data_IF_886043330404
#
_entry.id   IF_886043330404
#
_cell.length_a   1.000
_cell.length_b   1.000
_cell.length_c   1.000
_cell.angle_alpha   90.00
_cell.angle_beta   90.00
_cell.angle_gamma   90.00
#
_symmetry.space_group_name_H-M   'P 1'
#
loop_
_entity.id
_entity.type
_entity.pdbx_description
1 polymer ?
#
# COMPACT_ATOMS: atom_id res chain seq x y z
N UNK A 1 -22.98 23.09 -27.84
CA UNK A 1 -23.17 22.20 -26.92
C UNK A 1 -21.63 21.91 -26.96
N UNK A 2 -21.54 22.48 -25.20
CA UNK A 2 -19.58 22.38 -24.89
C UNK A 2 -19.89 21.28 -24.14
N UNK A 3 -18.83 20.14 -24.35
CA UNK A 3 -18.23 19.39 -23.58
C UNK A 3 -17.17 19.47 -22.90
N UNK A 4 -17.64 19.73 -21.57
CA UNK A 4 -16.78 19.60 -20.60
C UNK A 4 -15.45 19.03 -20.44
N UNK A 5 -14.35 18.74 -21.25
CA UNK A 5 -13.50 17.96 -20.86
C UNK A 5 -13.30 17.81 -19.41
N UNK A 6 -13.71 16.45 -18.86
CA UNK A 6 -13.29 15.91 -17.39
C UNK A 6 -12.06 16.21 -17.13
N UNK A 7 -11.76 16.98 -16.54
CA UNK A 7 -10.40 17.39 -15.48
C UNK A 7 -9.66 16.29 -15.52
N UNK A 8 -8.38 16.17 -16.53
CA UNK A 8 -7.69 15.03 -16.15
C UNK A 8 -7.27 14.50 -14.67
N UNK A 9 -7.27 15.41 -13.82
CA UNK A 9 -7.24 15.12 -12.30
C UNK A 9 -8.25 15.55 -10.97
N UNK A 10 -9.30 14.94 -11.70
CA UNK A 10 -10.55 15.88 -10.56
C UNK A 10 -10.49 14.51 -9.05
N UNK A 11 -9.80 15.44 -8.65
CA UNK A 11 -9.41 14.37 -7.02
C UNK A 11 -10.84 13.25 -6.86
N UNK A 12 -10.21 12.02 -6.57
CA UNK A 12 -11.54 11.32 -6.37
C UNK A 12 -10.70 11.05 -4.73
N UNK A 13 -11.88 11.75 -3.73
CA UNK A 13 -11.60 10.59 -2.76
C UNK A 13 -11.86 9.30 -2.41
N UNK A 14 -11.70 8.87 -1.32
CA UNK A 14 -11.60 7.23 -1.04
C UNK A 14 -12.68 7.08 -1.77
N UNK A 15 -14.14 6.97 -1.85
CA UNK A 15 -15.12 6.31 -2.43
C UNK A 15 -15.37 6.69 -3.69
N UNK A 16 -14.99 7.42 -4.01
CA UNK A 16 -15.01 7.16 -5.71
C UNK A 16 -13.94 5.82 -5.88
N UNK A 17 -12.37 5.91 -5.68
CA UNK A 17 -11.76 5.23 -5.80
C UNK A 17 -12.42 3.85 -5.08
N UNK A 18 -12.86 3.61 -4.26
CA UNK A 18 -13.10 2.11 -3.95
C UNK A 18 -14.69 1.75 -5.11
N UNK A 19 -15.04 2.63 -5.45
CA UNK A 19 -16.09 2.91 -6.61
C UNK A 19 -15.26 1.91 -7.61
N UNK A 20 -14.19 2.84 -8.50
CA UNK A 20 -13.57 2.51 -9.71
C UNK A 20 -13.10 1.23 -9.45
N UNK A 21 -12.77 0.85 -8.35
CA UNK A 21 -11.81 -0.18 -8.21
C UNK A 21 -12.94 -1.54 -8.02
N UNK A 22 -14.00 -1.53 -7.62
CA UNK A 22 -14.92 -2.36 -7.72
C UNK A 22 -15.50 -2.62 -9.11
N UNK A 23 -15.48 -1.32 -10.13
CA UNK A 23 -16.08 -1.49 -11.49
C UNK A 23 -14.71 -2.55 -12.55
N UNK A 24 -13.22 -2.32 -11.83
CA UNK A 24 -12.46 -2.83 -12.79
C UNK A 24 -11.90 -4.16 -11.88
N UNK A 25 -12.64 -5.02 -10.76
CA UNK A 25 -12.60 -5.99 -10.39
C UNK A 25 -13.90 -6.81 -10.86
N UNK A 26 -14.74 -5.92 -11.35
CA UNK A 26 -15.78 -6.64 -12.14
C UNK A 26 -15.63 -6.61 -13.58
N UNK A 27 -15.30 -6.36 -14.10
CA UNK A 27 -14.51 -5.76 -15.07
C UNK A 27 -13.71 -6.62 -15.78
N UNK A 28 -12.86 -7.40 -15.13
CA UNK A 28 -11.75 -8.08 -15.40
C UNK A 28 -11.93 -9.72 -14.40
N UNK A 29 -13.41 -9.57 -14.21
CA UNK A 29 -13.68 -10.98 -13.77
C UNK A 29 -12.39 -11.59 -12.47
N UNK A 30 -12.25 -10.73 -11.34
CA UNK A 30 -11.55 -11.11 -10.46
C UNK A 30 -10.22 -11.79 -10.67
N UNK A 31 -9.54 -11.49 -12.47
CA UNK A 31 -8.46 -12.39 -12.44
C UNK A 31 -7.07 -12.37 -11.99
N UNK A 32 -6.98 -10.84 -11.41
CA UNK A 32 -6.54 -10.19 -11.06
C UNK A 32 -5.73 -10.68 -9.33
N UNK A 33 -6.09 -11.36 -8.59
CA UNK A 33 -5.91 -11.38 -7.12
C UNK A 33 -5.22 -10.66 -6.19
N UNK A 34 -3.53 -10.78 -6.94
CA UNK A 34 -3.01 -10.17 -6.21
C UNK A 34 -2.79 -8.53 -6.18
N UNK A 35 -2.79 -8.31 -7.33
CA UNK A 35 -3.32 -6.72 -7.35
C UNK A 35 -4.29 -6.39 -6.93
N UNK A 36 -5.56 -6.70 -7.16
CA UNK A 36 -6.58 -6.91 -6.37
C UNK A 36 -6.58 -7.04 -4.34
N UNK A 37 -5.62 -7.77 -4.08
CA UNK A 37 -5.52 -7.65 -2.50
C UNK A 37 -4.62 -6.30 -2.41
N UNK A 38 -4.08 -5.87 -3.10
CA UNK A 38 -2.60 -4.38 -2.94
C UNK A 38 -3.39 -3.57 -2.64
N UNK A 39 -4.60 -3.72 -3.85
CA UNK A 39 -4.95 -2.56 -4.13
C UNK A 39 -6.51 -2.05 -2.82
N UNK A 40 -6.65 -2.91 -2.46
CA UNK A 40 -7.93 -2.99 -1.46
C UNK A 40 -7.25 -2.82 -0.29
N UNK A 41 -5.96 -3.55 0.55
CA UNK A 41 -5.62 -2.88 1.56
C UNK A 41 -5.57 -1.77 1.56
N UNK A 42 -4.43 -0.94 0.35
CA UNK A 42 -4.18 0.27 0.24
C UNK A 42 -5.01 1.36 0.31
N UNK A 43 -6.15 0.63 -0.12
CA UNK A 43 -7.39 1.58 0.30
C UNK A 43 -8.13 1.75 1.20
N UNK A 44 -7.80 0.78 2.23
CA UNK A 44 -8.57 0.50 3.41
C UNK A 44 -7.53 1.48 4.51
N UNK A 45 -6.22 1.25 3.69
CA UNK A 45 -4.90 2.26 4.97
C UNK A 45 -5.60 3.54 4.59
N UNK A 46 -5.48 4.45 3.42
CA UNK A 46 -5.56 5.39 2.79
C UNK A 46 -7.05 6.19 3.40
N UNK A 47 -8.45 5.32 3.72
CA UNK A 47 -9.55 5.44 3.85
C UNK A 47 -9.36 6.37 5.57
N UNK A 48 -8.24 5.20 6.47
CA UNK A 48 -7.94 5.29 7.65
C UNK A 48 -7.01 6.92 7.84
N UNK A 49 -6.19 7.34 6.77
CA UNK A 49 -5.68 8.52 6.54
C UNK A 49 -7.00 9.90 6.68
N UNK A 50 -7.32 10.01 5.50
CA UNK A 50 -8.49 10.81 5.80
C UNK A 50 -9.66 11.06 6.57
N UNK A 51 -10.00 10.01 7.34
CA UNK A 51 -10.53 9.95 8.53
C UNK A 51 -9.75 10.91 9.54
N UNK A 52 -8.33 10.95 9.87
CA UNK A 52 -7.82 11.77 10.66
C UNK A 52 -7.64 13.28 10.29
N UNK A 53 -7.82 14.12 11.39
CA UNK A 53 -7.40 15.62 11.32
C UNK A 53 -6.09 15.76 10.96
N UNK A 54 -6.01 16.46 10.15
CA UNK A 54 -4.46 17.14 9.89
C UNK A 54 -3.75 17.94 10.60
N UNK A 55 -4.10 18.67 11.81
CA UNK A 55 -3.99 19.74 12.53
C UNK A 55 -4.21 19.12 13.71
N UNK A 56 -5.13 18.39 14.20
CA UNK A 56 -4.76 16.98 15.31
C UNK A 56 -3.77 15.93 15.78
N UNK A 57 -3.55 15.07 14.03
CA UNK A 57 -3.24 13.66 14.29
C UNK A 57 -2.64 13.53 12.96
N UNK A 58 -1.32 14.55 12.39
CA UNK A 58 -0.41 15.12 11.84
C UNK A 58 0.27 13.55 11.64
N UNK A 59 1.27 12.89 12.23
CA UNK A 59 1.86 11.33 12.34
C UNK A 59 0.92 10.34 12.07
N UNK A 60 -0.04 10.49 12.38
CA UNK A 60 -1.08 9.28 12.45
C UNK A 60 -1.14 9.29 10.78
N UNK A 61 -1.86 10.50 10.45
CA UNK A 61 -2.01 10.48 8.80
C UNK A 61 -1.12 10.48 7.88
N UNK A 62 0.32 11.04 8.32
CA UNK A 62 1.40 10.20 7.42
C UNK A 62 1.86 8.89 7.55
N UNK A 63 1.72 8.13 8.56
CA UNK A 63 1.90 6.92 8.68
C UNK A 63 0.95 5.93 8.30
N UNK A 64 -0.03 6.20 8.15
CA UNK A 64 -1.21 5.83 7.34
C UNK A 64 -1.06 5.95 6.17
N UNK A 65 -1.06 6.85 5.48
CA UNK A 65 -0.86 6.95 4.30
C UNK A 65 0.51 6.10 3.78
N UNK A 66 1.82 6.27 4.34
CA UNK A 66 2.97 5.76 4.07
C UNK A 66 2.54 4.41 3.89
N UNK A 67 1.67 3.51 4.98
CA UNK A 67 0.79 2.60 4.48
C UNK A 67 0.35 1.79 3.38
N UNK A 68 -0.67 2.86 3.29
CA UNK A 68 -1.56 2.57 2.10
C UNK A 68 -0.68 2.48 0.53
N UNK A 69 0.39 3.25 0.79
CA UNK A 69 1.51 3.12 -0.38
C UNK A 69 1.86 2.23 -0.75
N UNK A 70 2.57 1.36 0.60
CA UNK A 70 3.57 0.36 0.85
C UNK A 70 2.40 -1.13 0.54
N UNK A 71 1.37 -0.64 0.53
CA UNK A 71 0.48 -1.58 0.82
C UNK A 71 0.32 -2.06 -0.88
N UNK A 72 0.87 -1.06 -1.76
CA UNK A 72 -0.03 -1.10 -3.29
C UNK A 72 1.53 -1.61 -3.89
N UNK A 73 2.36 -0.50 -3.89
CA UNK A 73 3.96 -1.17 -4.18
C UNK A 73 4.71 -1.98 -3.11
N UNK A 74 4.31 -2.56 -2.36
CA UNK A 74 5.33 -3.41 -1.36
C UNK A 74 5.78 -4.73 -2.22
N UNK A 75 6.47 -4.93 -2.51
CA UNK A 75 6.82 -6.71 -3.22
C UNK A 75 8.37 -7.27 -1.72
N UNK A 76 7.01 -7.63 -1.23
CA UNK A 76 8.05 -8.45 -0.16
C UNK A 76 8.48 -9.67 -0.32
N UNK A 77 8.17 -10.32 -1.45
CA UNK A 77 7.87 -12.23 -1.84
C UNK A 77 8.87 -12.05 -3.41
N UNK A 78 10.13 -11.68 -3.31
CA UNK A 78 10.90 -11.91 -4.65
C UNK A 78 12.57 -11.43 -4.00
N UNK A 79 12.71 -11.45 -2.56
CA UNK A 79 13.86 -11.23 -2.42
C UNK A 79 13.74 -13.16 -1.36
N UNK A 80 15.07 -13.67 -2.22
CA UNK A 80 15.12 -14.83 -1.02
C UNK A 80 15.53 -14.55 -0.13
N UNK A 81 15.01 -15.42 0.78
CA UNK A 81 14.98 -14.95 2.08
C UNK A 81 16.28 -14.94 2.43
N UNK A 82 17.11 -13.72 3.38
CA UNK A 82 18.21 -13.78 3.79
C UNK A 82 19.02 -15.01 4.05
N UNK A 83 20.11 -15.30 3.69
CA UNK A 83 20.23 -16.82 4.14
C UNK A 83 20.37 -16.71 5.56
N UNK A 84 20.14 -17.35 6.11
CA UNK A 84 19.87 -17.41 7.84
C UNK A 84 21.19 -16.80 8.44
N UNK A 85 20.92 -15.62 9.12
CA UNK A 85 22.54 -15.01 9.55
C UNK A 85 23.28 -16.11 10.53
N UNK A 86 24.47 -16.32 9.71
CA UNK A 86 25.50 -17.24 10.43
C UNK A 86 26.15 -16.36 10.95
N UNK A 87 25.93 -15.73 11.70
CA UNK A 87 26.89 -14.96 13.35
C UNK A 87 27.22 -16.22 14.16
N UNK A 88 28.39 -17.11 13.10
CA UNK A 88 29.13 -17.66 13.64
C UNK A 88 29.81 -17.15 14.22
N UNK A 89 29.49 -17.30 16.12
CA UNK A 89 29.99 -16.65 17.20
C UNK A 89 31.35 -17.69 16.82
N UNK A 90 32.49 -16.53 16.39
CA UNK A 90 33.99 -17.18 16.73
C UNK A 90 33.91 -17.78 18.45
N UNK A 91 34.30 -19.18 18.52
CA UNK A 91 33.99 -19.17 20.06
C UNK A 91 35.77 -19.06 20.21
N UNK A 92 36.21 -17.77 21.12
CA UNK A 92 38.03 -17.38 21.22
C UNK A 92 38.41 -19.00 21.07
N UNK A 93 39.64 -19.26 20.93
CA UNK A 93 40.41 -19.63 21.01
C UNK A 93 41.42 -18.97 22.39
N UNK A 94 41.07 -19.39 23.77
CA UNK A 94 42.11 -19.48 24.96
C UNK A 94 43.41 -20.13 24.44
N UNK A 95 44.67 -19.52 24.02
CA UNK A 95 45.57 -20.29 24.27
C UNK A 95 45.90 -20.66 25.85
N UNK A 96 46.56 -22.03 25.77
CA UNK A 96 47.60 -22.44 27.12
C UNK A 96 48.88 -22.26 27.12
#
# INVERSE_FOLDING_TARGET
>A
MSQAAAAPFAFLDVKALRRRFKAVCAATENRHQNFQIRVHRALSWFERAVELDEEEHPDGRLLYGWIALNALYGSWMNQPALPPATWSRAKGSSPG
#
